data_IF_317172054600
#
_entry.id   IF_317172054600
#
_cell.length_a   1.000
_cell.length_b   1.000
_cell.length_c   1.000
_cell.angle_alpha   90.00
_cell.angle_beta   90.00
_cell.angle_gamma   90.00
#
_symmetry.space_group_name_H-M   'P 1'
#
loop_
_entity.id
_entity.type
_entity.pdbx_description
1 polymer ?
#
# COMPACT_ATOMS: atom_id res chain seq x y z
N UNK A 1 10.74 -35.79 7.56
CA UNK A 1 9.03 -35.65 7.18
C UNK A 1 9.00 -34.03 7.48
N UNK A 2 8.73 -33.20 6.58
CA UNK A 2 8.12 -31.70 6.52
C UNK A 2 6.81 -32.10 6.74
N UNK A 3 6.05 -31.58 7.65
CA UNK A 3 4.71 -31.94 7.41
C UNK A 3 3.57 -31.23 6.52
N UNK A 4 2.92 -31.54 4.99
CA UNK A 4 2.06 -30.54 4.18
C UNK A 4 1.55 -29.26 5.13
N UNK A 5 1.35 -29.39 6.77
CA UNK A 5 0.58 -27.88 6.47
C UNK A 5 1.39 -27.28 7.23
N UNK A 6 2.63 -27.63 7.22
CA UNK A 6 3.76 -26.72 7.41
C UNK A 6 4.29 -25.75 6.04
N UNK A 7 3.55 -26.37 5.02
CA UNK A 7 4.16 -25.39 3.66
C UNK A 7 2.52 -24.76 3.12
N UNK A 8 1.75 -24.93 3.64
CA UNK A 8 0.62 -24.18 3.57
C UNK A 8 0.23 -22.72 3.93
N UNK A 9 0.69 -22.57 5.20
CA UNK A 9 0.81 -21.44 6.31
C UNK A 9 2.27 -20.83 6.16
N UNK A 10 3.28 -20.88 4.98
CA UNK A 10 4.14 -19.93 4.31
C UNK A 10 3.55 -19.14 3.21
N UNK A 11 2.15 -19.30 2.47
CA UNK A 11 1.89 -18.71 1.76
C UNK A 11 0.94 -17.98 1.99
N UNK A 12 0.09 -17.79 3.25
CA UNK A 12 -0.89 -17.02 4.11
C UNK A 12 -0.69 -15.45 5.07
N UNK A 13 0.51 -15.36 5.12
CA UNK A 13 0.98 -14.00 5.75
C UNK A 13 1.48 -13.12 4.75
N UNK A 14 0.87 -12.37 3.64
CA UNK A 14 1.96 -11.40 2.96
C UNK A 14 2.36 -10.61 4.07
N UNK A 15 3.29 -10.08 3.85
CA UNK A 15 4.54 -9.27 4.85
C UNK A 15 2.89 -7.87 4.97
N UNK A 16 2.79 -7.99 6.12
CA UNK A 16 1.81 -6.77 6.40
C UNK A 16 2.32 -5.33 6.16
N UNK A 17 3.64 -5.24 5.65
CA UNK A 17 4.22 -3.99 5.13
C UNK A 17 3.56 -4.02 3.40
N UNK A 18 4.46 -4.95 2.99
CA UNK A 18 4.02 -4.97 1.29
C UNK A 18 2.63 -5.64 1.28
N UNK A 19 1.52 -5.71 1.89
CA UNK A 19 -0.05 -5.69 1.72
C UNK A 19 -0.15 -4.61 2.03
N UNK A 20 0.23 -3.46 2.67
CA UNK A 20 -0.58 -2.30 2.95
C UNK A 20 0.33 -1.14 1.50
N UNK A 21 1.66 -1.58 0.85
CA UNK A 21 1.81 -1.08 -0.21
C UNK A 21 1.31 -1.41 -1.74
N UNK A 22 0.58 -2.28 -1.27
CA UNK A 22 -0.08 -3.20 -2.73
C UNK A 22 -1.75 -2.42 -2.69
N UNK A 23 -1.82 -2.34 -1.28
CA UNK A 23 -3.48 -1.41 -1.11
C UNK A 23 -3.46 -0.15 -1.78
N UNK A 24 -2.65 0.48 -1.38
CA UNK A 24 -2.34 1.75 -1.77
C UNK A 24 -1.97 2.25 -3.33
N UNK A 25 -1.30 1.28 -3.74
CA UNK A 25 -1.05 0.99 -5.25
C UNK A 25 -2.12 0.83 -5.89
N UNK A 26 -2.85 -0.27 -5.88
CA UNK A 26 -4.26 -0.82 -6.00
C UNK A 26 -5.11 0.47 -5.72
N UNK A 27 -5.21 0.64 -4.74
CA UNK A 27 -6.56 2.15 -5.12
C UNK A 27 -6.12 3.21 -5.86
N UNK A 28 -4.82 3.67 -6.31
CA UNK A 28 -4.59 4.30 -7.47
C UNK A 28 -4.67 3.78 -8.19
N UNK A 29 -4.67 2.90 -9.06
CA UNK A 29 -5.14 2.06 -10.00
C UNK A 29 -6.84 1.93 -9.96
N UNK A 30 -7.44 1.43 -8.86
CA UNK A 30 -8.75 1.17 -8.83
C UNK A 30 -9.58 3.08 -9.26
N UNK A 31 -8.90 3.58 -9.34
CA UNK A 31 -9.37 5.27 -9.73
C UNK A 31 -9.16 5.53 -11.36
N UNK A 32 -7.73 4.56 -11.88
CA UNK A 32 -7.67 5.00 -12.46
C UNK A 32 -6.46 6.07 -12.58
N UNK A 33 -5.74 6.35 -11.63
CA UNK A 33 -4.77 7.83 -11.17
C UNK A 33 -3.89 7.60 -12.50
N UNK A 34 -3.23 9.00 -12.79
CA UNK A 34 -2.29 8.98 -13.33
C UNK A 34 -1.17 10.40 -13.21
N UNK A 35 -0.34 10.78 -13.36
CA UNK A 35 0.78 11.01 -13.08
C UNK A 35 0.79 12.45 -12.08
N UNK A 36 0.63 12.79 -10.63
CA UNK A 36 0.52 13.69 -10.22
C UNK A 36 -1.52 13.75 -9.10
N UNK A 37 -2.17 13.09 -10.08
CA UNK A 37 -3.01 12.26 -8.94
C UNK A 37 -3.12 12.14 -7.76
N UNK A 38 -4.03 12.19 -6.60
CA UNK A 38 -3.71 12.35 -5.07
C UNK A 38 -4.94 11.16 -5.14
N UNK A 39 -4.65 10.46 -4.03
CA UNK A 39 -5.36 9.58 -3.26
C UNK A 39 -6.94 10.49 -3.12
N UNK A 40 -8.29 9.71 -3.04
CA UNK A 40 -9.39 10.36 -2.44
C UNK A 40 -9.07 10.89 -1.15
N UNK A 41 -9.39 12.49 -0.46
CA UNK A 41 -8.51 12.87 0.60
C UNK A 41 -9.14 12.21 2.04
N UNK A 42 -10.52 11.75 2.01
CA UNK A 42 -10.96 10.33 2.91
C UNK A 42 -10.27 9.71 2.95
N UNK A 43 -9.68 8.85 1.51
CA UNK A 43 -9.91 7.49 1.47
C UNK A 43 -9.11 6.87 2.86
N UNK A 44 -7.71 7.29 2.73
CA UNK A 44 -7.27 6.83 3.53
C UNK A 44 -7.17 7.23 5.64
N UNK A 45 -7.72 8.60 6.04
CA UNK A 45 -7.94 8.57 6.92
C UNK A 45 -9.60 7.68 7.41
N UNK A 46 -10.73 7.89 6.86
CA UNK A 46 -11.90 7.23 7.29
C UNK A 46 -11.99 5.50 6.47
N UNK A 47 -11.50 5.83 5.36
CA UNK A 47 -11.77 3.90 4.71
C UNK A 47 -10.67 3.29 5.25
N UNK A 48 -9.43 3.21 4.52
CA UNK A 48 -8.47 2.44 4.79
C UNK A 48 -7.87 2.54 5.85
N UNK A 49 -7.56 2.95 6.98
CA UNK A 49 -6.77 3.37 8.18
C UNK A 49 -7.53 2.81 9.07
N UNK A 50 -8.94 2.89 9.65
CA UNK A 50 -9.56 1.91 10.27
C UNK A 50 -9.94 0.42 9.86
N UNK A 51 -9.87 -0.01 8.68
CA UNK A 51 -10.05 -1.16 8.07
C UNK A 51 -8.92 -1.93 8.42
N UNK A 52 -7.60 -1.62 8.74
CA UNK A 52 -6.32 -2.32 9.18
C UNK A 52 -6.38 -2.70 10.89
N UNK A 53 -6.10 -3.98 10.52
CA UNK A 53 -5.65 -4.54 12.13
C UNK A 53 -4.56 -4.19 12.76
N UNK A 54 -4.17 -4.62 13.76
CA UNK A 54 -3.17 -4.35 14.72
C UNK A 54 -1.93 -4.19 14.40
N UNK A 55 -0.97 -5.35 13.28
CA UNK A 55 -0.11 -5.47 12.72
C UNK A 55 0.08 -4.87 11.81
N UNK A 56 -0.93 -4.37 10.97
CA UNK A 56 -0.65 -3.54 9.52
C UNK A 56 -0.80 -1.87 10.27
N UNK A 57 -1.49 -1.56 10.97
CA UNK A 57 -1.34 -0.46 11.87
C UNK A 57 -0.29 0.09 12.30
N UNK A 58 0.89 -1.05 12.73
CA UNK A 58 1.92 -0.94 13.36
C UNK A 58 3.13 -0.08 11.88
N UNK A 59 2.62 -1.21 11.11
CA UNK A 59 4.06 -0.80 9.91
C UNK A 59 3.15 -0.21 8.75
N UNK A 60 2.29 0.65 8.81
CA UNK A 60 1.68 1.51 7.89
C UNK A 60 2.59 2.69 7.23
N UNK A 61 3.03 3.19 8.40
CA UNK A 61 3.88 4.61 8.23
C UNK A 61 5.45 4.02 7.39
N UNK A 62 5.61 3.07 8.04
CA UNK A 62 6.96 2.30 7.51
C UNK A 62 6.74 2.33 6.19
N UNK A 63 5.11 1.60 5.18
CA UNK A 63 5.53 1.50 4.40
C UNK A 63 4.88 2.30 3.38
N UNK A 64 4.25 3.46 4.23
CA UNK A 64 4.16 4.94 3.38
C UNK A 64 5.78 5.19 3.05
N UNK A 65 6.60 5.50 3.77
CA UNK A 65 7.72 6.02 4.12
C UNK A 65 8.69 5.00 2.62
N UNK A 66 8.47 3.70 2.72
CA UNK A 66 8.95 3.10 1.61
C UNK A 66 8.88 3.22 0.60
N UNK A 67 7.60 3.83 0.28
CA UNK A 67 6.89 4.33 -1.25
C UNK A 67 7.49 5.64 -1.63
N UNK A 68 7.55 6.10 -1.07
CA UNK A 68 8.13 7.49 -1.14
C UNK A 68 9.73 7.70 -1.23
N UNK A 69 10.42 6.90 -0.57
CA UNK A 69 11.81 7.09 -0.79
C UNK A 69 12.21 6.29 -1.81
N UNK A 70 11.31 4.97 -2.44
CA UNK A 70 11.07 4.48 -3.60
C UNK A 70 10.85 4.89 -4.91
N UNK A 71 10.42 6.49 -4.89
CA UNK A 71 10.31 7.36 -5.29
C UNK A 71 8.36 6.84 -6.79
N UNK A 72 7.58 5.95 -5.61
CA UNK A 72 6.60 5.55 -6.89
C UNK A 72 5.10 6.91 -6.41
N UNK A 73 5.43 7.04 -4.81
CA UNK A 73 4.39 8.33 -4.40
C UNK A 73 5.84 9.28 -3.89
N UNK A 74 4.56 10.81 -3.90
CA UNK A 74 5.03 11.58 -2.97
C UNK A 74 4.01 12.36 -2.05
N UNK A 75 4.21 12.75 -1.14
CA UNK A 75 3.31 13.47 0.32
C UNK A 75 3.24 14.77 -0.48
N UNK A 76 1.91 15.35 -0.53
CA UNK A 76 1.33 16.25 -1.11
C UNK A 76 0.25 16.78 0.02
N UNK A 77 0.71 17.55 0.96
CA UNK A 77 0.20 17.60 2.04
C UNK A 77 -0.24 16.42 2.71
N UNK A 78 -1.16 16.69 3.58
CA UNK A 78 -1.65 15.33 4.40
C UNK A 78 -2.21 13.86 3.52
N UNK A 79 -1.98 13.97 1.96
CA UNK A 79 -2.20 12.84 1.16
C UNK A 79 -0.57 12.82 0.32
N UNK A 80 -1.29 11.63 -0.11
CA UNK A 80 -0.12 11.24 -1.25
C UNK A 80 -0.90 11.44 -2.59
N UNK A 81 0.66 11.60 -3.56
CA UNK A 81 -0.35 11.85 -4.96
C UNK A 81 1.00 10.69 -6.20
N UNK A 82 0.28 10.34 -6.42
CA UNK A 82 1.04 9.04 -7.73
C UNK A 82 2.45 9.94 -8.76
N UNK A 83 3.27 9.01 -8.84
CA UNK A 83 4.42 9.81 -9.40
C UNK A 83 4.54 9.04 -10.91
N UNK A 84 4.91 9.18 -11.86
CA UNK A 84 5.62 8.66 -13.25
C UNK A 84 5.89 7.31 -13.08
N UNK A 85 7.00 7.04 -11.90
CA UNK A 85 7.25 5.77 -11.37
C UNK A 85 6.15 4.62 -11.12
N UNK A 86 5.42 5.40 -10.24
CA UNK A 86 4.48 5.04 -9.42
C UNK A 86 3.45 4.61 -10.93
N UNK A 87 2.85 5.21 -11.42
CA UNK A 87 2.16 4.92 -13.05
C UNK A 87 2.85 3.43 -14.07
N UNK A 88 4.27 3.83 -14.00
CA UNK A 88 4.46 2.49 -14.70
C UNK A 88 4.94 0.88 -13.57
N UNK A 89 4.56 1.59 -12.50
CA UNK A 89 4.16 -0.02 -11.46
C UNK A 89 2.66 -0.28 -11.01
N UNK A 90 1.68 0.39 -11.79
CA UNK A 90 0.69 0.26 -11.82
C UNK A 90 -0.33 -0.39 -13.07
N UNK A 91 0.56 -0.17 -13.95
CA UNK A 91 0.09 -0.13 -15.73
C UNK A 91 1.07 -1.11 -16.11
#
# INVERSE_FOLDING_TARGET
>A
MVKIGDIVNKFAESDPKEKIKQDILGQFKSINADVGHVLPPNWLPAIYIPSLNPKEKAVLQEAIDELISEGLVVSKGDNLALTEKGVDAIY
#
